data_IF_444548350366
#
_entry.id   IF_444548350366
#
_cell.length_a   1.000
_cell.length_b   1.000
_cell.length_c   1.000
_cell.angle_alpha   90.00
_cell.angle_beta   90.00
_cell.angle_gamma   90.00
#
_symmetry.space_group_name_H-M   'P 1'
#
loop_
_entity.id
_entity.type
_entity.pdbx_description
1 polymer ?
#
# COMPACT_ATOMS: atom_id res chain seq x y z
N UNK A 1 11.56 26.99 -9.71
CA UNK A 1 11.93 26.24 -7.79
C UNK A 1 10.98 24.99 -8.18
N UNK A 2 10.03 25.00 -9.15
CA UNK A 2 9.11 23.27 -9.76
C UNK A 2 9.99 22.81 -10.64
N UNK A 3 10.47 22.87 -11.51
CA UNK A 3 11.37 22.44 -12.49
C UNK A 3 12.37 21.96 -12.25
N UNK A 4 12.77 22.14 -10.89
CA UNK A 4 14.22 21.65 -9.95
C UNK A 4 13.51 20.46 -9.38
N UNK A 5 12.25 20.36 -9.04
CA UNK A 5 11.78 18.87 -8.05
C UNK A 5 11.16 18.12 -8.91
N UNK A 6 10.80 18.51 -10.03
CA UNK A 6 10.92 17.33 -11.12
C UNK A 6 11.49 16.77 -12.00
N UNK A 7 12.93 17.60 -11.86
CA UNK A 7 14.02 16.98 -12.09
C UNK A 7 14.44 16.19 -10.79
N UNK A 8 14.31 16.46 -9.75
CA UNK A 8 15.10 15.70 -8.57
C UNK A 8 13.90 14.06 -8.55
N UNK A 9 12.66 14.43 -8.71
CA UNK A 9 11.83 13.11 -8.70
C UNK A 9 11.90 12.34 -9.75
N UNK A 10 12.35 13.00 -11.04
CA UNK A 10 12.86 12.04 -12.41
C UNK A 10 14.15 11.52 -12.13
N UNK A 11 15.34 12.09 -11.44
CA UNK A 11 16.30 11.62 -11.02
C UNK A 11 16.61 10.36 -10.09
N UNK A 12 15.76 10.48 -9.01
CA UNK A 12 15.66 9.38 -8.34
C UNK A 12 15.04 7.95 -8.90
N UNK A 13 14.25 8.32 -9.89
CA UNK A 13 13.50 6.73 -10.71
C UNK A 13 14.42 6.06 -12.09
N UNK A 14 15.56 7.07 -12.35
CA UNK A 14 16.71 6.84 -12.85
C UNK A 14 17.95 6.04 -13.19
N UNK A 15 18.11 5.24 -11.72
CA UNK A 15 19.21 3.98 -11.68
C UNK A 15 18.31 3.03 -12.03
N UNK A 16 18.17 2.53 -13.31
CA UNK A 16 17.42 0.94 -13.61
C UNK A 16 18.58 -0.12 -13.24
N UNK A 17 18.52 -0.52 -11.59
CA UNK A 17 18.42 -2.20 -10.86
C UNK A 17 17.31 -2.19 -10.17
N UNK A 18 16.89 -3.07 -10.22
CA UNK A 18 15.49 -3.30 -9.06
C UNK A 18 15.55 -2.91 -8.13
N UNK A 19 15.07 -1.63 -7.84
CA UNK A 19 15.25 -0.92 -6.61
C UNK A 19 14.53 -1.77 -5.51
N UNK A 20 14.64 -2.15 -4.39
CA UNK A 20 14.21 -2.94 -3.67
C UNK A 20 12.73 -1.88 -3.19
N UNK A 21 11.70 -2.15 -4.10
CA UNK A 21 10.69 -1.72 -3.32
C UNK A 21 9.37 -2.69 -3.27
N UNK A 22 8.98 -2.79 -2.04
CA UNK A 22 8.19 -4.04 -1.72
C UNK A 22 7.05 -3.53 -0.54
N UNK A 23 5.84 -3.78 -0.92
CA UNK A 23 4.57 -3.62 -0.19
C UNK A 23 3.72 -4.88 0.10
N UNK A 24 3.78 -4.92 1.18
CA UNK A 24 2.64 -5.98 1.69
C UNK A 24 1.35 -5.26 2.28
N UNK A 25 0.01 -5.21 2.05
CA UNK A 25 -1.43 -5.13 2.22
C UNK A 25 -2.14 -6.27 3.08
N UNK A 26 -2.99 -5.93 3.39
CA UNK A 26 -4.03 -6.72 4.44
C UNK A 26 -5.21 -5.95 4.51
N UNK A 27 -6.27 -6.70 5.06
CA UNK A 27 -7.78 -6.36 5.18
C UNK A 27 -8.22 -7.17 6.48
N UNK A 28 -9.01 -6.74 7.52
CA UNK A 28 -9.95 -6.95 8.37
C UNK A 28 -11.37 -6.25 7.75
N UNK A 29 -12.17 -7.54 8.67
CA UNK A 29 -13.21 -7.25 8.76
C UNK A 29 -14.00 -7.63 10.30
N UNK A 30 -14.25 -6.41 11.20
CA UNK A 30 -14.58 -6.70 13.04
C UNK A 30 -15.90 -6.87 13.13
N UNK A 31 -16.07 -7.55 14.13
CA UNK A 31 -17.39 -8.30 14.63
C UNK A 31 -18.24 -7.08 14.72
N UNK A 32 -18.20 -5.31 15.19
CA UNK A 32 -19.06 -4.19 14.48
C UNK A 32 -18.70 -3.88 13.78
N UNK A 33 -18.46 -4.79 12.75
CA UNK A 33 -18.73 -4.33 11.41
C UNK A 33 -17.56 -3.38 10.59
N UNK A 34 -16.96 -2.79 11.64
CA UNK A 34 -15.87 -1.97 10.87
C UNK A 34 -14.99 -3.06 10.01
N UNK A 35 -14.31 -2.12 9.09
CA UNK A 35 -13.93 -2.46 7.62
C UNK A 35 -12.29 -2.17 7.92
N UNK A 36 -11.40 -2.79 7.86
CA UNK A 36 -9.35 -1.89 7.71
C UNK A 36 -8.74 -2.33 6.80
N UNK A 37 -8.10 -1.69 6.51
CA UNK A 37 -6.96 -2.02 5.26
C UNK A 37 -6.02 -1.04 5.69
N UNK A 38 -4.87 -1.98 5.27
CA UNK A 38 -3.10 -1.91 6.34
C UNK A 38 -2.65 -2.22 5.41
N UNK A 39 -1.17 -1.40 5.32
CA UNK A 39 -0.09 -2.07 4.39
C UNK A 39 1.08 -0.98 4.94
N UNK A 40 2.37 -2.20 4.37
CA UNK A 40 3.65 -1.73 4.41
C UNK A 40 3.87 -0.58 3.39
N UNK A 41 4.83 -0.15 3.28
CA UNK A 41 5.42 0.81 2.03
C UNK A 41 7.10 0.42 2.72
N UNK A 42 7.84 -0.21 1.00
CA UNK A 42 9.03 -0.27 1.73
C UNK A 42 9.81 0.22 0.47
N UNK A 43 11.05 0.81 0.50
CA UNK A 43 11.84 1.57 -0.15
C UNK A 43 13.30 1.43 0.22
N UNK A 44 13.88 0.68 -0.55
CA UNK A 44 15.68 0.01 0.83
C UNK A 44 16.71 1.32 -0.48
N UNK A 45 16.49 2.07 -1.16
CA UNK A 45 17.48 3.00 -1.80
C UNK A 45 17.92 4.02 -0.40
N UNK A 46 16.99 5.17 -0.38
CA UNK A 46 17.24 5.96 0.11
C UNK A 46 15.97 6.57 1.38
N UNK A 47 15.96 7.05 2.12
CA UNK A 47 14.54 8.37 2.69
C UNK A 47 14.13 8.01 1.53
N UNK A 48 12.52 7.72 1.88
CA UNK A 48 11.28 8.38 0.86
C UNK A 48 10.82 9.43 1.39
N UNK A 49 10.71 10.60 1.02
CA UNK A 49 9.57 11.87 1.48
C UNK A 49 8.23 11.48 1.44
N UNK A 50 7.56 11.24 2.88
CA UNK A 50 6.09 10.89 2.50
C UNK A 50 5.37 11.83 3.40
N UNK A 51 4.76 12.29 3.34
CA UNK A 51 4.03 13.40 4.14
C UNK A 51 2.07 13.08 4.05
N UNK A 52 1.50 12.98 4.94
CA UNK A 52 -0.16 13.18 4.95
C UNK A 52 -0.39 14.56 4.32
N UNK A 53 -1.42 14.30 3.47
CA UNK A 53 -2.15 15.00 2.47
C UNK A 53 -3.58 15.43 2.42
N UNK A 54 -4.41 16.52 2.67
CA UNK A 54 -5.77 16.66 2.89
C UNK A 54 -6.01 17.66 1.59
N UNK A 55 -6.86 16.97 0.75
CA UNK A 55 -6.99 17.08 -0.51
C UNK A 55 -9.12 17.84 0.12
N UNK A 56 -9.28 19.26 -0.17
CA UNK A 56 -10.85 19.69 -0.06
C UNK A 56 -11.53 19.20 -0.97
N UNK A 57 -12.66 19.45 -1.11
CA UNK A 57 -13.95 19.39 -2.22
C UNK A 57 -14.19 20.55 -2.63
N UNK A 58 -14.12 20.47 -4.18
CA UNK A 58 -13.71 21.44 -4.84
C UNK A 58 -12.50 21.67 -5.32
N UNK A 59 -11.10 21.13 -4.92
CA UNK A 59 -9.75 21.45 -5.31
C UNK A 59 -9.50 21.17 -6.70
N UNK A 60 -9.00 21.86 -7.83
CA UNK A 60 -9.03 21.58 -8.86
C UNK A 60 -7.35 20.77 -8.93
N UNK A 61 -7.47 19.55 -9.91
CA UNK A 61 -6.16 19.16 -10.06
C UNK A 61 -5.85 18.87 -11.54
N UNK A 62 -4.78 18.52 -11.63
CA UNK A 62 -4.32 17.97 -13.11
C UNK A 62 -3.39 17.03 -13.27
N UNK A 63 -3.35 16.27 -13.60
CA UNK A 63 -2.27 14.95 -14.54
C UNK A 63 -1.28 15.22 -14.24
N UNK A 64 -0.03 14.65 -14.08
CA UNK A 64 1.03 14.62 -14.88
C UNK A 64 1.40 13.83 -15.76
N UNK A 65 2.14 14.29 -16.53
CA UNK A 65 2.15 13.17 -18.09
C UNK A 65 4.00 13.29 -18.31
N UNK A 66 4.30 12.52 -19.06
CA UNK A 66 5.72 12.84 -19.57
C UNK A 66 6.42 13.79 -19.55
N UNK A 67 5.79 14.93 -20.39
CA UNK A 67 5.70 16.29 -20.72
C UNK A 67 5.77 17.27 -20.16
N UNK A 68 5.06 16.72 -18.76
CA UNK A 68 4.59 18.25 -17.64
C UNK A 68 3.43 17.83 -16.85
N UNK A 69 2.57 19.34 -16.52
CA UNK A 69 1.58 18.70 -15.73
C UNK A 69 0.64 19.71 -16.74
N UNK A 70 -0.21 18.64 -17.36
CA UNK A 70 -1.24 19.08 -18.77
C UNK A 70 -1.76 17.98 -19.10
N UNK A 71 -1.91 16.99 -18.28
CA UNK A 71 -2.73 15.94 -18.34
C UNK A 71 -3.86 15.78 -17.78
N UNK A 72 -4.98 15.41 -17.53
CA UNK A 72 -6.45 14.94 -17.19
C UNK A 72 -6.40 15.72 -15.90
N UNK A 73 -7.80 16.95 -16.21
CA UNK A 73 -7.90 17.96 -15.45
C UNK A 73 -9.42 17.09 -14.47
N UNK A 74 -9.31 17.61 -13.37
CA UNK A 74 -10.27 16.83 -12.51
C UNK A 74 -10.68 18.10 -11.31
N UNK A 75 -11.58 17.82 -10.92
CA UNK A 75 -12.11 18.30 -9.68
C UNK A 75 -12.61 17.74 -8.52
N UNK A 76 -11.83 17.81 -7.01
CA UNK A 76 -12.50 16.71 -6.29
C UNK A 76 -13.76 16.95 -5.87
N UNK A 77 -14.77 15.79 -6.03
CA UNK A 77 -16.17 15.64 -5.46
C UNK A 77 -16.44 16.16 -4.23
N UNK A 78 -15.52 14.96 -3.97
CA UNK A 78 -14.94 14.42 -2.25
C UNK A 78 -14.09 14.77 -1.24
N UNK A 79 -13.90 15.60 -0.28
CA UNK A 79 -12.58 15.55 0.41
C UNK A 79 -11.89 13.77 0.79
N UNK A 80 -10.67 14.45 1.17
CA UNK A 80 -9.61 12.83 1.20
C UNK A 80 -8.64 12.81 2.41
N UNK A 81 -8.01 12.20 2.67
CA UNK A 81 -6.62 12.42 3.63
C UNK A 81 -6.02 10.96 3.17
N UNK A 82 -4.67 11.35 2.24
CA UNK A 82 -3.55 10.66 1.84
C UNK A 82 -2.21 10.72 2.35
N UNK A 83 -1.89 9.45 2.27
CA UNK A 83 -0.09 9.12 2.63
C UNK A 83 0.49 9.71 1.03
N UNK A 84 1.36 10.62 0.59
CA UNK A 84 1.52 10.54 -0.43
C UNK A 84 3.36 10.85 0.09
N UNK A 85 4.34 10.06 -1.32
CA UNK A 85 5.26 9.88 -1.34
C UNK A 85 5.59 10.68 -2.71
N UNK A 86 6.97 11.30 -2.37
CA UNK A 86 7.79 12.20 -2.77
C UNK A 86 7.30 13.55 -2.99
N UNK A 87 6.06 13.52 -3.42
CA UNK A 87 4.89 15.38 -3.52
C UNK A 87 3.57 14.99 -3.09
N UNK A 88 3.11 15.77 -2.53
CA UNK A 88 1.92 15.11 -2.66
C UNK A 88 0.43 15.52 -2.84
N UNK A 89 0.90 15.40 -4.47
CA UNK A 89 0.03 14.88 -5.74
C UNK A 89 0.27 13.23 -6.02
N UNK A 90 0.94 12.85 -5.09
CA UNK A 90 1.39 11.10 -5.30
C UNK A 90 0.74 10.29 -4.58
N UNK A 91 -0.45 10.84 -4.15
CA UNK A 91 -0.93 9.64 -3.04
C UNK A 91 -1.09 8.72 -3.15
N UNK A 92 -0.29 7.17 -2.43
CA UNK A 92 0.00 5.96 -2.30
C UNK A 92 -0.95 5.23 -1.83
N UNK A 93 -1.45 5.62 -0.27
CA UNK A 93 -2.38 4.93 0.12
C UNK A 93 -3.88 6.40 0.80
N UNK A 94 -5.10 5.52 0.54
CA UNK A 94 -5.91 6.92 0.92
C UNK A 94 -7.13 6.37 1.39
N UNK A 95 -7.94 7.64 2.06
CA UNK A 95 -9.80 7.45 2.41
C UNK A 95 -10.15 8.67 1.81
N UNK A 96 -11.50 8.45 1.49
CA UNK A 96 -11.95 9.53 1.20
C UNK A 96 -13.06 9.52 2.25
N UNK A 97 -13.78 10.81 2.18
CA UNK A 97 -14.96 11.06 3.20
C UNK A 97 -15.90 9.97 3.21
N UNK A 98 -16.70 9.83 2.08
CA UNK A 98 -17.40 8.64 1.77
C UNK A 98 -17.57 7.04 2.14
N UNK A 99 -16.16 6.96 2.04
CA UNK A 99 -15.27 5.60 2.15
C UNK A 99 -14.68 4.78 1.91
N UNK A 100 -14.36 5.25 0.51
CA UNK A 100 -13.69 4.54 -0.47
C UNK A 100 -11.96 4.87 0.01
N UNK A 101 -11.33 3.38 0.06
CA UNK A 101 -10.12 3.82 0.00
C UNK A 101 -9.68 3.53 -0.99
N UNK A 102 -8.35 3.39 -1.65
CA UNK A 102 -7.43 3.01 -2.51
C UNK A 102 -5.93 3.42 -2.22
N UNK A 103 -5.03 2.44 -2.36
CA UNK A 103 -3.62 2.46 -2.55
C UNK A 103 -3.11 1.49 -3.86
N UNK A 104 -1.81 2.00 -3.62
CA UNK A 104 -0.77 1.58 -5.36
C UNK A 104 0.29 1.06 -4.67
N UNK A 105 0.99 0.07 -5.50
CA UNK A 105 1.69 -1.43 -4.90
C UNK A 105 2.71 -1.05 -6.01
N UNK A 106 3.98 -1.27 -5.65
CA UNK A 106 4.95 -1.85 -7.19
C UNK A 106 4.61 -2.90 -8.01
N UNK A 107 4.33 -3.04 -9.17
CA UNK A 107 4.14 -4.30 -9.89
C UNK A 107 4.98 -4.27 -11.32
N UNK A 108 6.37 -4.66 -10.85
CA UNK A 108 7.32 -4.50 -11.53
C UNK A 108 6.96 -5.80 -12.90
N UNK A 109 7.37 -5.51 -14.30
CA UNK A 109 7.58 -6.70 -15.54
C UNK A 109 6.44 -7.05 -15.51
N UNK A 110 5.18 -7.43 -14.78
CA UNK A 110 4.03 -7.75 -15.75
C UNK A 110 2.66 -6.71 -15.82
N UNK A 111 2.96 -5.57 -14.89
CA UNK A 111 1.71 -4.57 -15.50
C UNK A 111 2.28 -3.94 -16.75
N UNK A 112 1.49 -3.41 -17.80
CA UNK A 112 1.72 -2.50 -18.95
C UNK A 112 1.03 -1.78 -18.85
N UNK A 113 1.11 -0.31 -19.02
CA UNK A 113 0.28 0.89 -19.40
C UNK A 113 0.29 0.51 -21.40
N UNK A 114 -0.69 1.60 -21.81
CA UNK A 114 -0.69 2.19 -23.20
C UNK A 114 0.76 2.62 -23.06
N UNK A 115 1.24 3.19 -24.39
CA UNK A 115 2.04 4.16 -24.92
C UNK A 115 1.40 5.30 -24.64
N UNK A 116 2.38 6.64 -24.32
CA UNK A 116 2.03 7.94 -24.01
C UNK A 116 1.92 8.18 -25.07
N UNK A 117 0.89 9.01 -25.44
CA UNK A 117 0.49 9.71 -26.63
C UNK A 117 0.09 11.21 -26.21
N UNK A 118 0.88 12.21 -26.86
CA UNK A 118 0.46 13.74 -26.13
C UNK A 118 -0.30 14.33 -26.66
N UNK A 119 -1.43 13.98 -28.02
CA UNK A 119 -2.56 14.29 -28.10
C UNK A 119 -3.86 13.62 -27.35
N UNK A 120 -3.44 12.51 -26.67
CA UNK A 120 -4.30 12.61 -25.58
C UNK A 120 -4.32 13.10 -24.12
N UNK A 121 -3.61 13.95 -23.77
CA UNK A 121 -3.30 14.46 -22.71
C UNK A 121 -4.81 15.21 -21.66
N UNK A 122 -5.81 15.35 -22.42
CA UNK A 122 -6.98 15.40 -22.03
C UNK A 122 -7.63 14.47 -21.08
N UNK A 123 -7.23 13.06 -21.38
CA UNK A 123 -7.72 11.79 -20.64
C UNK A 123 -6.21 11.26 -20.25
N UNK A 124 -5.31 11.20 -20.70
CA UNK A 124 -4.08 10.98 -19.53
C UNK A 124 -3.99 11.77 -18.18
N UNK A 125 -3.73 10.31 -17.46
CA UNK A 125 -3.92 10.10 -15.81
C UNK A 125 -2.49 9.58 -15.67
N UNK A 126 -0.77 9.83 -14.58
CA UNK A 126 -0.05 9.32 -14.39
C UNK A 126 -0.83 8.36 -13.37
N UNK A 127 0.11 7.00 -13.08
CA UNK A 127 -0.16 5.67 -12.54
C UNK A 127 0.00 6.70 -11.16
N UNK A 128 1.07 7.33 -10.80
CA UNK A 128 1.19 7.84 -9.09
C UNK A 128 -0.10 8.92 -9.14
N UNK A 129 -0.98 9.24 -9.87
CA UNK A 129 -2.13 9.91 -9.26
C UNK A 129 -2.93 9.26 -9.44
N UNK A 130 -3.31 7.95 -9.72
CA UNK A 130 -4.65 6.89 -9.63
C UNK A 130 -5.55 7.08 -8.43
N UNK A 131 -4.85 7.32 -7.37
CA UNK A 131 -5.26 6.76 -6.47
C UNK A 131 -6.13 8.17 -5.72
N UNK A 132 -5.35 9.38 -6.20
CA UNK A 132 -5.94 10.89 -5.84
C UNK A 132 -6.79 10.69 -6.59
N UNK A 133 -6.62 10.57 -7.92
CA UNK A 133 -7.97 10.44 -8.71
C UNK A 133 -9.50 9.67 -8.43
N UNK A 134 -9.21 8.39 -7.80
CA UNK A 134 -10.25 7.69 -7.40
C UNK A 134 -11.15 8.27 -6.04
N UNK A 135 -10.21 8.49 -5.18
CA UNK A 135 -10.24 9.10 -3.61
C UNK A 135 -11.02 10.22 -4.33
N UNK A 136 -10.96 11.63 -5.28
CA UNK A 136 -11.77 12.54 -5.36
C UNK A 136 -12.90 12.42 -6.05
N UNK A 137 -12.68 11.68 -6.58
CA UNK A 137 -14.06 11.25 -7.53
C UNK A 137 -15.12 10.88 -7.34
N UNK A 138 -15.01 9.03 -7.04
CA UNK A 138 -15.79 7.97 -6.55
C UNK A 138 -16.17 8.13 -5.57
N UNK A 139 -17.25 7.54 -5.50
CA UNK A 139 -17.94 6.85 -3.89
C UNK A 139 -17.67 5.24 -3.65
N UNK A 140 -17.75 4.63 -4.99
CA UNK A 140 -17.99 3.24 -4.84
C UNK A 140 -16.66 2.72 -6.08
N UNK A 141 -16.77 1.23 -5.49
CA UNK A 141 -15.68 0.53 -6.34
C UNK A 141 -16.38 0.55 -8.13
N UNK A 142 -17.79 0.64 -8.07
CA UNK A 142 -18.27 0.60 -9.38
C UNK A 142 -18.44 1.56 -10.18
N UNK A 143 -18.24 2.71 -9.82
CA UNK A 143 -17.92 4.15 -9.84
C UNK A 143 -16.78 3.94 -10.75
N UNK A 144 -15.70 3.65 -10.07
CA UNK A 144 -14.24 3.65 -10.54
C UNK A 144 -13.78 2.28 -11.87
N UNK A 145 -14.58 1.50 -11.57
CA UNK A 145 -14.65 0.69 -12.79
C UNK A 145 -15.27 1.22 -13.88
N UNK A 146 -16.72 1.54 -13.96
CA UNK A 146 -17.29 2.18 -15.27
C UNK A 146 -15.88 3.38 -15.72
N UNK A 147 -15.00 4.10 -14.35
CA UNK A 147 -14.70 5.43 -15.29
C UNK A 147 -13.57 5.03 -15.19
N UNK A 148 -12.49 4.22 -15.15
CA UNK A 148 -11.49 3.99 -15.39
C UNK A 148 -11.10 3.93 -16.97
N UNK A 149 -12.41 2.95 -18.24
CA UNK A 149 -12.21 2.76 -18.98
C UNK A 149 -12.11 3.99 -19.97
N UNK A 150 -12.41 5.49 -19.55
CA UNK A 150 -11.76 6.38 -20.28
C UNK A 150 -11.48 7.40 -19.95
N UNK A 151 -10.05 6.71 -19.13
CA UNK A 151 -9.15 7.28 -18.89
C UNK A 151 -7.83 6.64 -19.66
N UNK A 152 -6.46 7.30 -19.66
CA UNK A 152 -5.45 6.63 -20.35
C UNK A 152 -4.19 6.53 -18.99
N UNK A 153 -3.76 5.51 -18.53
CA UNK A 153 -3.52 5.96 -17.49
C UNK A 153 -1.78 5.81 -18.03
N UNK A 154 -0.82 6.36 -17.52
CA UNK A 154 0.68 6.03 -18.08
C UNK A 154 1.79 6.62 -16.99
N UNK A 155 3.00 5.64 -17.35
CA UNK A 155 3.73 5.82 -16.40
C UNK A 155 4.17 6.97 -16.22
N UNK A 156 5.07 7.73 -15.59
CA UNK A 156 5.83 9.11 -15.81
C UNK A 156 7.54 8.30 -15.87
N UNK A 157 7.92 7.23 -16.35
CA UNK A 157 8.95 6.96 -16.78
C UNK A 157 9.35 7.39 -17.61
N UNK A 158 11.15 7.57 -17.87
CA UNK A 158 11.46 7.68 -19.57
C UNK A 158 10.65 5.79 -20.79
N UNK A 159 10.81 6.46 -21.60
CA UNK A 159 10.62 5.27 -22.84
C UNK A 159 11.53 4.16 -22.65
N UNK A 160 10.96 2.94 -22.46
CA UNK A 160 12.03 2.07 -22.22
C UNK A 160 11.88 1.79 -20.66
N UNK A 161 11.99 2.34 -19.63
CA UNK A 161 11.59 2.03 -18.45
C UNK A 161 10.24 2.08 -18.13
N UNK A 162 9.46 1.07 -17.09
CA UNK A 162 8.50 0.74 -16.98
C UNK A 162 8.44 0.32 -15.55
N UNK A 163 8.10 1.03 -14.60
CA UNK A 163 8.01 1.22 -13.64
C UNK A 163 6.35 1.06 -13.66
N UNK A 164 5.89 0.31 -13.54
CA UNK A 164 4.61 0.01 -13.29
C UNK A 164 3.58 -0.54 -11.72
N UNK A 165 2.81 0.54 -11.46
CA UNK A 165 2.28 -0.21 -10.27
C UNK A 165 0.83 -0.48 -10.15
N UNK A 166 -0.02 -1.45 -9.52
CA UNK A 166 -1.15 -2.35 -9.43
C UNK A 166 -2.11 -1.45 -8.26
N UNK A 167 -3.15 -1.27 -7.94
CA UNK A 167 -4.28 -0.81 -7.07
C UNK A 167 -5.12 -1.98 -6.17
N UNK A 168 -5.11 -1.90 -4.90
CA UNK A 168 -6.06 -2.16 -4.04
C UNK A 168 -7.12 -0.99 -3.85
N UNK A 169 -8.35 -1.53 -3.84
CA UNK A 169 -9.36 -0.34 -3.97
C UNK A 169 -10.46 -0.99 -3.15
N UNK A 170 -11.43 -0.68 -1.75
CA UNK A 170 -11.53 -0.78 -0.79
C UNK A 170 -13.38 0.07 -0.62
N UNK A 171 -14.52 -0.43 -0.01
CA UNK A 171 -15.53 0.53 0.27
C UNK A 171 -15.53 0.08 1.66
N UNK A 172 -16.25 1.13 2.67
CA UNK A 172 -16.51 1.02 3.90
C UNK A 172 -17.49 -0.80 4.11
N UNK A 173 -17.97 -1.11 2.90
CA UNK A 173 -19.27 -2.19 2.92
C UNK A 173 -18.14 -3.57 3.15
N UNK A 174 -16.67 -3.61 3.38
CA UNK A 174 -16.08 -4.63 2.96
C UNK A 174 -15.70 -5.23 1.64
N UNK A 175 -16.42 -4.31 0.82
CA UNK A 175 -16.05 -4.47 -0.63
C UNK A 175 -13.99 -4.07 -1.17
N UNK A 176 -13.46 -5.66 -1.83
CA UNK A 176 -12.37 -4.99 -2.06
C UNK A 176 -11.86 -5.66 -3.52
N UNK A 177 -11.34 -4.77 -4.26
CA UNK A 177 -10.65 -5.23 -5.64
C UNK A 177 -9.36 -4.98 -5.89
N UNK A 178 -8.79 -5.67 -6.83
CA UNK A 178 -7.33 -4.93 -6.96
C UNK A 178 -7.41 -4.84 -8.43
N UNK A 179 -7.24 -3.42 -9.06
CA UNK A 179 -6.70 -3.28 -10.62
C UNK A 179 -5.34 -3.41 -10.66
N UNK A 180 -5.59 -4.38 -12.06
CA UNK A 180 -4.08 -4.57 -12.40
C UNK A 180 -4.22 -3.91 -13.87
N UNK A 181 -3.44 -3.22 -14.48
CA UNK A 181 -3.06 -3.08 -15.85
C UNK A 181 -2.09 -4.22 -16.53
N UNK A 182 -2.46 -4.96 -17.74
CA UNK A 182 -1.82 -5.85 -18.22
C UNK A 182 -2.09 -5.99 -19.71
N UNK A 183 -1.10 -5.49 -20.34
CA UNK A 183 -0.98 -5.26 -22.14
C UNK A 183 -2.01 -4.22 -22.77
N UNK A 184 -1.76 -3.47 -21.75
CA UNK A 184 -2.29 -1.51 -21.54
C UNK A 184 -4.13 -1.87 -21.42
N UNK A 185 -4.43 -3.31 -20.75
CA UNK A 185 -5.81 -3.18 -20.86
C UNK A 185 -6.16 -3.71 -19.07
N UNK A 186 -6.78 -2.74 -18.19
CA UNK A 186 -7.19 -2.52 -16.84
C UNK A 186 -8.23 -4.44 -16.63
N UNK A 187 -7.46 -4.75 -15.67
CA UNK A 187 -8.33 -5.94 -15.07
C UNK A 187 -8.98 -5.60 -13.52
N UNK A 188 -9.97 -5.85 -13.22
CA UNK A 188 -10.70 -6.25 -11.49
C UNK A 188 -10.25 -7.36 -11.04
N UNK A 189 -9.80 -7.90 -10.25
CA UNK A 189 -10.28 -9.04 -9.72
C UNK A 189 -10.68 -8.78 -8.33
N UNK A 190 -11.37 -9.63 -7.77
CA UNK A 190 -12.39 -9.57 -6.71
C UNK A 190 -11.51 -10.08 -4.97
N UNK A 191 -11.14 -9.47 -4.39
CA UNK A 191 -9.83 -9.61 -3.31
C UNK A 191 -10.26 -10.47 -2.41
N UNK A 192 -10.97 -11.67 -2.28
CA UNK A 192 -11.72 -12.58 -1.23
C UNK A 192 -10.21 -12.88 -0.21
N UNK A 193 -9.19 -13.15 -0.49
CA UNK A 193 -7.96 -13.24 0.57
C UNK A 193 -7.94 -12.16 1.22
N UNK A 194 -7.54 -10.81 0.96
CA UNK A 194 -7.94 -9.87 1.54
C UNK A 194 -6.35 -9.35 1.81
N UNK A 195 -5.61 -9.68 0.94
CA UNK A 195 -4.03 -9.70 1.09
C UNK A 195 -3.64 -9.01 -0.47
N UNK A 196 -2.65 -8.07 -0.63
CA UNK A 196 -1.82 -7.51 -1.88
C UNK A 196 -0.72 -7.42 -1.57
N UNK A 197 0.82 -7.79 -2.68
CA UNK A 197 1.76 -7.57 -2.74
C UNK A 197 2.23 -7.01 -3.51
N UNK A 198 3.11 -8.02 -4.35
CA UNK A 198 3.81 -7.00 -5.69
C UNK A 198 3.43 -7.66 -6.83
N UNK A 199 4.49 -7.97 -7.81
CA UNK A 199 4.80 -9.39 -8.85
C UNK A 199 4.70 -10.85 -8.27
N UNK A 200 4.52 -11.44 -8.78
CA UNK A 200 3.52 -11.34 -10.28
C UNK A 200 2.39 -10.93 -9.87
N UNK A 201 1.28 -10.78 -10.96
CA UNK A 201 -0.36 -10.73 -11.00
C UNK A 201 -0.98 -11.09 -10.06
N UNK A 202 -1.75 -10.81 -9.93
CA UNK A 202 -2.88 -11.15 -8.45
C UNK A 202 -3.23 -12.76 -8.77
N UNK A 203 -4.12 -13.27 -10.11
CA UNK A 203 -4.49 -14.52 -9.99
C UNK A 203 -3.41 -15.47 -9.81
N UNK A 204 -1.81 -15.31 -10.01
CA UNK A 204 -0.99 -16.41 -9.60
C UNK A 204 -0.44 -16.04 -8.29
N UNK A 205 -0.34 -15.18 -7.47
CA UNK A 205 -0.27 -14.93 -6.41
C UNK A 205 -1.56 -15.88 -5.13
N UNK A 206 -2.90 -15.50 -5.93
CA UNK A 206 -3.67 -16.64 -5.10
C UNK A 206 -3.74 -17.96 -5.90
N UNK A 207 -2.82 -18.64 -6.89
CA UNK A 207 -3.29 -19.71 -7.49
C UNK A 207 -1.81 -20.63 -6.36
N UNK A 208 -0.84 -19.71 -6.14
CA UNK A 208 0.26 -19.93 -5.40
C UNK A 208 -0.01 -20.38 -4.18
N UNK A 209 -0.90 -19.88 -3.66
CA UNK A 209 -1.39 -20.58 -2.18
C UNK A 209 -1.81 -21.85 -2.24
N UNK A 210 -2.14 -22.69 -3.39
CA UNK A 210 -2.27 -23.96 -2.68
C UNK A 210 -1.09 -24.75 -2.96
N UNK A 211 0.16 -24.31 -3.23
CA UNK A 211 1.50 -24.94 -2.63
C UNK A 211 1.49 -25.15 -1.20
N UNK A 212 0.99 -24.12 -0.45
CA UNK A 212 1.26 -24.16 0.80
C UNK A 212 -0.29 -24.60 1.54
N UNK A 213 -1.31 -25.23 1.08
CA UNK A 213 -2.24 -26.12 1.67
C UNK A 213 -2.20 -26.95 3.29
N UNK A 214 -0.95 -27.34 3.59
CA UNK A 214 -0.35 -27.88 4.41
C UNK A 214 -0.14 -27.12 5.87
N UNK A 215 0.09 -25.61 5.61
CA UNK A 215 0.04 -24.77 6.85
C UNK A 215 -1.43 -24.93 7.30
N UNK A 216 -0.71 -25.02 8.83
CA UNK A 216 -1.69 -25.47 9.54
C UNK A 216 -1.78 -24.30 11.08
N UNK A 217 -2.39 -23.76 12.13
CA UNK A 217 -1.90 -23.11 12.79
C UNK A 217 -1.86 -23.95 14.06
N UNK A 218 -0.47 -23.44 15.03
CA UNK A 218 -0.62 -23.99 15.59
C UNK A 218 0.33 -25.20 16.28
N UNK A 219 0.41 -26.20 17.33
CA UNK A 219 1.35 -27.39 17.15
C UNK A 219 1.08 -28.62 16.63
N UNK A 220 1.51 -29.33 16.21
CA UNK A 220 1.42 -31.08 15.18
C UNK A 220 1.03 -31.67 16.41
N UNK A 221 0.43 -33.15 16.16
CA UNK A 221 0.65 -34.34 17.03
C UNK A 221 1.63 -35.13 17.00
N UNK A 222 2.25 -35.28 18.10
CA UNK A 222 3.15 -36.48 17.70
C UNK A 222 3.03 -37.76 16.41
N UNK A 223 3.86 -38.06 16.20
CA UNK A 223 4.06 -39.43 15.32
C UNK A 223 4.89 -40.13 15.54
N UNK A 224 4.73 -41.40 15.38
CA UNK A 224 5.48 -43.13 15.85
C UNK A 224 6.23 -43.19 13.99
N UNK A 225 7.57 -43.00 13.54
CA UNK A 225 7.94 -43.18 12.74
C UNK A 225 9.18 -44.56 13.37
N UNK A 226 8.67 -45.71 12.50
CA UNK A 226 9.26 -46.79 13.11
C UNK A 226 8.96 -47.24 14.76
N UNK A 227 10.09 -47.27 15.71
CA UNK A 227 10.01 -47.43 16.72
C UNK A 227 10.67 -45.96 18.04
N UNK A 228 10.39 -44.99 17.02
CA UNK A 228 10.48 -43.35 17.39
C UNK A 228 9.32 -42.84 17.32
N UNK A 229 9.46 -42.08 18.74
CA UNK A 229 8.63 -41.23 18.52
C UNK A 229 8.55 -39.47 18.46
N UNK A 230 8.78 -38.77 17.75
CA UNK A 230 8.69 -37.84 17.12
C UNK A 230 7.62 -36.80 17.49
N UNK A 231 8.23 -35.80 18.37
CA UNK A 231 7.81 -34.52 19.00
C UNK A 231 7.58 -33.49 18.16
N UNK A 232 6.22 -32.27 18.15
CA UNK A 232 6.91 -31.06 17.80
C UNK A 232 7.94 -29.87 18.54
N UNK A 233 8.24 -29.52 17.38
CA UNK A 233 9.52 -28.01 18.72
C UNK A 233 8.39 -27.25 18.47
N UNK A 234 7.80 -27.17 19.83
CA UNK A 234 6.76 -25.88 19.97
C UNK A 234 5.82 -25.82 19.30
N UNK A 235 4.64 -24.74 19.92
CA UNK A 235 3.47 -24.36 19.58
C UNK A 235 2.99 -23.80 18.07
N UNK A 236 4.25 -23.46 17.16
CA UNK A 236 4.25 -23.43 15.76
C UNK A 236 4.43 -24.30 14.80
N UNK A 237 4.57 -25.32 15.05
CA UNK A 237 5.33 -26.80 14.32
C UNK A 237 4.13 -26.74 12.77
N UNK A 238 2.88 -26.25 12.85
CA UNK A 238 2.00 -26.69 11.81
C UNK A 238 2.48 -25.86 10.97
N UNK A 239 3.36 -24.59 10.86
CA UNK A 239 3.85 -24.03 9.73
C UNK A 239 4.31 -23.96 9.19
N UNK A 240 5.30 -25.49 9.95
CA UNK A 240 7.06 -25.60 9.19
C UNK A 240 6.73 -25.56 7.65
N UNK A 241 7.82 -25.15 7.11
CA UNK A 241 7.80 -24.52 5.42
C UNK A 241 7.28 -23.36 4.82
N UNK A 242 6.08 -22.82 5.88
CA UNK A 242 5.91 -21.55 5.23
C UNK A 242 7.08 -20.40 4.79
N UNK A 243 7.02 -19.47 3.32
CA UNK A 243 8.42 -18.74 3.08
C UNK A 243 8.78 -17.82 3.91
N UNK A 244 9.99 -17.66 4.39
CA UNK A 244 10.41 -16.86 5.39
C UNK A 244 11.37 -15.29 4.89
N UNK A 245 11.94 -15.45 3.15
CA UNK A 245 12.11 -14.63 2.20
C UNK A 245 11.20 -13.09 2.17
N UNK A 246 12.23 -11.48 2.00
CA UNK A 246 10.94 -10.87 1.37
C UNK A 246 10.58 -10.61 0.20
N UNK A 247 10.86 -11.67 -0.50
CA UNK A 247 10.09 -11.57 -2.16
C UNK A 247 8.37 -11.48 -2.04
N UNK A 248 8.06 -10.76 -2.89
CA UNK A 248 6.37 -10.46 -2.95
C UNK A 248 5.43 -12.21 -2.79
N UNK A 249 5.80 -13.14 -3.29
CA UNK A 249 5.13 -13.89 -3.35
C UNK A 249 5.23 -14.53 -1.88
N UNK A 250 6.61 -14.79 -1.17
CA UNK A 250 6.59 -15.30 0.22
C UNK A 250 5.87 -14.65 1.27
N UNK A 251 6.14 -12.85 0.77
CA UNK A 251 5.09 -12.35 1.83
C UNK A 251 3.93 -12.37 1.63
N UNK A 252 3.21 -13.15 0.36
CA UNK A 252 1.80 -12.91 0.09
C UNK A 252 1.53 -14.07 0.78
N UNK A 253 2.05 -15.53 0.57
CA UNK A 253 1.83 -16.59 1.16
C UNK A 253 1.84 -16.49 3.14
N UNK A 254 2.83 -15.66 3.41
CA UNK A 254 3.34 -15.38 5.20
C UNK A 254 1.92 -14.64 5.35
N UNK A 255 1.45 -13.51 5.15
CA UNK A 255 0.54 -12.69 5.43
C UNK A 255 -0.96 -13.10 5.05
N UNK A 256 -1.15 -13.64 4.09
CA UNK A 256 -2.30 -14.65 3.50
C UNK A 256 -2.60 -15.26 5.01
N UNK A 257 -1.88 -16.26 5.13
CA UNK A 257 -1.91 -17.30 6.43
C UNK A 257 -2.12 -16.52 7.94
N UNK A 258 -1.22 -15.69 7.91
CA UNK A 258 -1.29 -15.05 9.46
C UNK A 258 -2.72 -14.12 9.61
N UNK A 259 -2.96 -13.66 8.58
CA UNK A 259 -4.51 -12.95 8.26
C UNK A 259 -6.19 -14.12 8.49
N UNK A 260 -5.73 -15.48 7.85
CA UNK A 260 -6.70 -15.96 7.72
C UNK A 260 -6.21 -17.16 8.88
N UNK A 261 -5.69 -16.95 10.01
CA UNK A 261 -5.27 -17.72 11.39
C UNK A 261 -5.64 -16.72 12.49
N UNK A 262 -5.50 -15.17 12.10
CA UNK A 262 -6.04 -14.56 13.11
C UNK A 262 -7.00 -14.60 13.74
N UNK A 263 -7.76 -14.47 14.95
CA UNK A 263 -8.69 -14.38 15.64
C UNK A 263 -9.78 -13.17 14.88
N UNK A 264 -11.23 -13.27 15.28
CA UNK A 264 -11.71 -12.28 14.72
C UNK A 264 -11.86 -11.23 15.66
N UNK A 265 -11.68 -10.16 15.16
CA UNK A 265 -11.15 -8.61 16.06
C UNK A 265 -12.75 -7.88 16.59
N UNK A 266 -12.98 -7.92 17.71
CA UNK A 266 -14.40 -7.01 18.48
C UNK A 266 -14.31 -6.10 17.99
N UNK A 267 -13.66 -5.41 17.46
CA UNK A 267 -13.64 -3.81 17.02
C UNK A 267 -13.10 -2.97 16.02
N UNK A 268 -13.22 -2.56 15.52
CA UNK A 268 -12.16 -1.92 13.70
C UNK A 268 -11.06 -1.37 15.16
N UNK A 269 -11.10 -1.01 15.77
CA UNK A 269 -10.09 -0.68 16.47
C UNK A 269 -8.53 -1.27 17.18
N UNK A 270 -9.49 -2.53 17.43
CA UNK A 270 -8.77 -3.82 17.72
C UNK A 270 -8.54 -4.48 16.42
N UNK A 271 -8.65 -4.74 15.31
CA UNK A 271 -8.51 -4.64 14.15
C UNK A 271 -7.12 -4.16 13.15
N UNK A 272 -7.32 -2.39 13.81
CA UNK A 272 -6.53 -1.63 13.80
C UNK A 272 -5.24 -2.20 14.15
N UNK A 273 -5.38 -2.51 15.56
CA UNK A 273 -3.77 -2.97 16.53
C UNK A 273 -3.40 -4.51 15.93
N UNK A 274 -4.32 -5.34 15.71
CA UNK A 274 -3.80 -6.66 15.13
C UNK A 274 -3.29 -6.36 13.73
N UNK A 275 -3.77 -5.07 12.82
CA UNK A 275 -3.11 -5.31 11.63
C UNK A 275 -1.34 -4.68 11.82
N UNK A 276 -1.25 -4.15 12.65
CA UNK A 276 0.29 -3.42 13.10
C UNK A 276 0.84 -4.63 13.59
N UNK A 277 0.54 -5.27 14.70
CA UNK A 277 1.33 -6.29 14.66
C UNK A 277 1.40 -7.74 13.48
N UNK A 278 0.76 -8.40 13.11
CA UNK A 278 0.71 -8.81 11.75
C UNK A 278 2.06 -8.06 10.78
N UNK A 279 1.76 -7.00 10.65
CA UNK A 279 2.97 -6.06 9.71
C UNK A 279 4.04 -6.08 10.22
N UNK A 280 4.03 -5.90 11.55
CA UNK A 280 5.36 -5.70 12.26
C UNK A 280 6.37 -7.03 11.64
N UNK A 281 5.67 -8.33 11.30
CA UNK A 281 6.49 -9.24 10.71
C UNK A 281 6.87 -9.09 8.88
N UNK A 282 6.57 -7.91 8.39
CA UNK A 282 6.89 -7.63 6.93
C UNK A 282 7.91 -5.74 7.09
N UNK A 283 8.50 -6.09 8.40
CA UNK A 283 8.67 -4.49 8.64
C UNK A 283 10.34 -4.96 8.29
N UNK A 284 11.28 -4.57 7.46
CA UNK A 284 12.47 -5.21 6.31
C UNK A 284 13.24 -4.42 6.92
N UNK A 285 14.32 -4.70 8.04
CA UNK A 285 15.31 -4.59 8.11
C UNK A 285 16.41 -3.78 7.02
N UNK A 286 17.10 -2.62 6.89
CA UNK A 286 17.51 -2.46 6.22
C UNK A 286 19.01 -3.44 6.01
N UNK A 287 20.00 -3.31 4.91
CA UNK A 287 20.77 -4.38 4.50
C UNK A 287 20.40 -5.82 4.28
N UNK A 288 18.93 -6.11 4.34
CA UNK A 288 18.37 -7.42 3.22
C UNK A 288 17.69 -7.16 2.36
N UNK A 289 17.40 -5.85 1.94
CA UNK A 289 16.68 -5.28 1.07
C UNK A 289 17.46 -4.28 0.30
N UNK A 290 17.78 -3.98 -0.42
CA UNK A 290 19.16 -2.89 -1.21
C UNK A 290 19.21 -3.19 -2.70
N UNK A 291 19.57 -2.19 -3.39
CA UNK A 291 20.21 -2.74 -4.18
C UNK A 291 21.09 -3.41 -4.75
N UNK A 292 22.16 -3.89 -6.25
CA UNK A 292 22.91 -4.58 -5.47
C UNK A 292 24.23 -3.35 -5.37
N UNK A 293 24.98 -3.59 -4.45
CA UNK A 293 25.98 -2.62 -3.90
C UNK A 293 26.25 -2.79 -2.49
N UNK A 294 26.10 -1.50 -1.76
CA UNK A 294 26.31 -0.94 -0.25
C UNK A 294 24.81 -0.79 -0.18
N UNK A 295 24.33 -0.92 1.36
CA UNK A 295 23.28 -0.80 1.48
C UNK A 295 23.02 0.65 2.10
N UNK A 296 21.49 1.59 1.91
CA UNK A 296 21.62 2.87 2.38
C UNK A 296 21.50 3.19 3.71
N UNK A 297 22.00 4.22 4.09
CA UNK A 297 21.84 4.83 5.52
C UNK A 297 20.67 5.17 6.11
N UNK A 298 19.59 4.16 6.02
CA UNK A 298 18.33 4.25 6.44
C UNK A 298 18.07 3.46 8.04
N UNK A 299 17.18 3.62 8.31
CA UNK A 299 17.21 2.43 9.37
C UNK A 299 16.22 1.34 9.32
N UNK A 300 15.10 1.43 7.87
CA UNK A 300 14.58 0.30 7.59
C UNK A 300 14.28 0.73 5.91
N UNK A 301 14.34 -0.21 5.01
CA UNK A 301 13.46 -0.33 3.86
C UNK A 301 11.98 0.06 4.40
N UNK A 302 11.44 -0.71 4.95
CA UNK A 302 10.26 -0.15 5.72
C UNK A 302 9.83 0.83 5.85
N UNK A 303 9.50 2.15 5.06
CA UNK A 303 9.46 3.56 5.60
C UNK A 303 8.68 3.50 6.47
N UNK A 304 7.30 3.29 5.91
CA UNK A 304 5.85 3.32 7.15
C UNK A 304 5.14 2.65 6.85
N UNK A 305 4.32 2.17 7.91
CA UNK A 305 3.11 1.69 8.05
C UNK A 305 1.73 2.06 7.99
N UNK A 306 0.92 1.62 7.41
CA UNK A 306 -0.71 2.25 7.72
C UNK A 306 -1.53 1.55 7.94
N UNK A 307 -2.60 1.94 8.63
CA UNK A 307 -4.36 1.11 8.89
C UNK A 307 -4.83 1.89 8.81
N UNK A 308 -6.45 1.81 8.05
CA UNK A 308 -7.44 2.42 7.26
C UNK A 308 -8.77 2.00 7.89
N UNK A 309 -9.20 3.04 8.87
CA UNK A 309 -10.50 2.15 9.56
C UNK A 309 -11.32 2.81 8.47
N UNK A 310 -12.38 2.54 7.39
CA UNK A 310 -12.59 2.82 6.39
C UNK A 310 -14.15 3.12 6.94
N UNK A 311 -14.44 2.54 7.91
CA UNK A 311 -16.16 2.53 8.24
C UNK A 311 -16.17 3.83 9.27
N UNK A 312 -15.19 4.19 10.29
CA UNK A 312 -14.93 5.51 11.39
C UNK A 312 -14.22 6.36 10.50
N UNK A 313 -13.90 6.46 9.62
CA UNK A 313 -13.02 7.93 8.38
C UNK A 313 -11.86 7.96 9.21
N UNK A 314 -11.10 6.87 9.84
CA UNK A 314 -9.69 7.28 10.67
C UNK A 314 -8.19 6.68 10.00
N UNK A 315 -7.33 7.56 9.35
CA UNK A 315 -5.97 7.07 9.00
C UNK A 315 -4.95 6.85 10.14
N UNK A 316 -4.65 5.84 10.32
CA UNK A 316 -3.75 5.40 11.38
C UNK A 316 -2.49 5.48 10.47
N UNK A 317 -0.86 6.12 10.92
CA UNK A 317 -0.06 5.22 10.51
C UNK A 317 1.42 5.70 11.47
N UNK A 318 2.92 4.69 11.58
CA UNK A 318 4.02 4.73 11.99
C UNK A 318 5.14 4.92 10.25
N UNK A 319 6.15 5.17 10.92
CA UNK A 319 7.28 5.20 10.18
C UNK A 319 8.29 4.86 10.77
N UNK A 320 9.17 4.55 9.89
CA UNK A 320 10.57 4.04 10.06
C UNK A 320 11.43 4.42 11.34
N UNK A 321 11.16 6.31 11.58
CA UNK A 321 12.06 7.04 12.57
C UNK A 321 10.78 7.36 13.68
N UNK A 322 9.33 6.96 13.57
CA UNK A 322 8.73 7.05 14.68
C UNK A 322 7.65 5.98 14.85
N UNK A 323 8.06 5.01 15.74
CA UNK A 323 6.98 3.55 16.47
C UNK A 323 5.86 4.23 16.38
N UNK A 324 5.67 5.41 17.34
CA UNK A 324 4.08 5.93 17.58
C UNK A 324 3.34 5.56 16.77
N UNK A 325 2.21 5.01 17.08
CA UNK A 325 1.15 5.37 15.97
C UNK A 325 0.34 6.57 16.64
N UNK A 326 0.26 7.33 15.07
CA UNK A 326 -0.64 8.68 15.00
C UNK A 326 -2.13 8.35 14.09
N UNK A 327 -2.64 8.86 14.56
CA UNK A 327 -4.41 9.01 14.03
C UNK A 327 -4.19 10.17 13.49
N UNK A 328 -4.92 10.16 12.60
CA UNK A 328 -6.31 11.44 11.69
C UNK A 328 -7.37 11.02 11.55
N UNK A 329 -8.43 11.53 12.28
CA UNK A 329 -9.91 11.35 12.32
C UNK A 329 -10.36 12.32 11.60
N UNK A 330 -11.28 11.59 10.20
CA UNK A 330 -11.75 12.62 9.14
C UNK A 330 -12.91 13.10 9.64
N UNK A 331 -13.91 12.63 10.56
CA UNK A 331 -14.62 13.04 10.95
C UNK A 331 -14.67 14.53 11.28
N UNK A 332 -13.16 15.09 11.88
CA UNK A 332 -12.72 16.23 12.44
C UNK A 332 -12.57 17.06 11.54
N UNK A 333 -12.66 16.45 10.30
CA UNK A 333 -11.97 17.98 9.36
C UNK A 333 -13.35 18.15 8.75
N UNK A 334 -13.45 19.75 8.36
CA UNK A 334 -14.50 19.96 7.34
C UNK A 334 -14.10 20.30 6.33
N UNK A 335 -14.06 19.37 5.20
CA UNK A 335 -13.90 19.28 3.94
C UNK A 335 -14.54 20.23 2.78
N UNK A 336 -14.93 21.39 3.16
CA UNK A 336 -15.75 22.72 2.65
C UNK A 336 -14.94 23.47 2.59
N UNK A 337 -14.34 23.67 4.19
CA UNK A 337 -13.55 25.28 4.50
C UNK A 337 -12.18 24.82 4.72
N UNK A 338 -11.14 22.90 4.84
CA UNK A 338 -10.04 23.21 5.06
C UNK A 338 -9.59 23.76 3.63
N UNK A 339 -8.11 23.92 3.63
CA UNK A 339 -7.21 24.24 2.20
C UNK A 339 -6.51 22.74 2.40
N UNK A 340 -6.34 22.91 0.61
CA UNK A 340 -5.12 22.15 0.42
C UNK A 340 -3.79 22.20 0.84
N UNK A 341 -2.96 21.25 1.43
CA UNK A 341 -2.38 21.23 2.61
C UNK A 341 -1.49 19.47 2.86
N UNK A 342 -0.15 19.98 2.76
CA UNK A 342 0.58 18.19 3.37
C UNK A 342 1.58 18.96 4.59
N UNK A 343 1.84 17.77 5.27
CA UNK A 343 2.81 17.76 6.29
C UNK A 343 3.74 16.66 6.33
N UNK A 344 4.81 16.71 6.22
CA UNK A 344 5.65 15.01 6.61
C UNK A 344 5.21 14.27 7.68
N UNK A 345 4.96 13.63 7.57
CA UNK A 345 5.04 12.27 8.20
C UNK A 345 5.93 12.47 9.52
N UNK A 346 6.88 12.52 9.69
CA UNK A 346 7.40 13.05 10.79
C UNK A 346 7.98 14.20 10.51
N UNK A 347 7.83 15.17 11.86
CA UNK A 347 8.52 16.55 12.03
C UNK A 347 9.78 16.36 11.95
N UNK A 348 10.54 15.82 12.97
CA UNK A 348 11.64 14.73 13.54
C UNK A 348 12.02 13.69 12.91
N UNK A 349 13.08 13.40 11.69
CA UNK A 349 13.51 12.00 11.75
C UNK A 349 14.37 11.32 12.96
N UNK A 350 13.23 11.03 13.90
CA UNK A 350 14.09 10.60 15.20
C UNK A 350 12.91 9.53 15.94
N UNK A 351 13.44 8.80 16.83
CA UNK A 351 12.10 7.67 17.58
C UNK A 351 12.18 8.74 18.86
N UNK A 352 10.83 9.04 19.48
CA UNK A 352 10.58 9.38 20.69
C UNK A 352 11.12 8.24 21.65
N UNK A 353 11.48 8.55 22.40
CA UNK A 353 11.86 7.27 23.62
C UNK A 353 10.96 8.31 25.01
N UNK A 354 10.64 7.29 25.80
CA UNK A 354 9.42 7.37 27.27
C UNK A 354 10.74 7.18 27.95
N UNK A 355 11.33 8.02 28.97
CA UNK A 355 12.31 7.29 29.61
C UNK A 355 11.76 7.22 31.23
N UNK A 356 11.32 5.89 31.60
CA UNK A 356 11.26 5.55 33.24
C UNK A 356 11.65 6.08 34.28
N UNK A 357 10.92 7.07 34.80
CA UNK A 357 11.84 7.58 36.16
C UNK A 357 11.45 6.34 37.49
N UNK A 358 12.35 6.16 37.56
CA UNK A 358 12.03 4.71 38.91
C UNK A 358 12.60 5.47 40.43
N UNK A 359 11.54 5.58 41.22
CA UNK A 359 11.70 6.48 42.56
C UNK A 359 11.97 5.59 43.75
#
# INVERSE_FOLDING_TARGET
MVMKKILIALALLLTGIASGSACTGISFLAEDGGYVQARTIEWGDSYLPSEYVIVPRGQDLVSYTPTGVNGLRFRAKYGLVGLAIIQKEFVAEGLNEVGLSAGLFYFPHYGKYEEYDEAQNAITLSDLQVVNWMLSQFATIDEVREAIEGVKVVSLDKPGKSSTVHWRIGDAKGNQMVLEFVGGVPYFYENKVGVLTNSPDFPWQVINLNNYVNLYPGAVTPQQWGGVTIFPFGAGAGFHGIPGDVTPPSRFVRVAFYKATAPVCPTAYDAILQSFHILNNFDIPIGIEHALGKASDIPSATQWTSAIDLTNRKVYYKTAYNNNIRCINMKKIDFDKVKYQSYPLDKELKQPVEEIIVK
#
